data_IF_524517087268
#
_entry.id   IF_524517087268
#
_cell.length_a   1.000
_cell.length_b   1.000
_cell.length_c   1.000
_cell.angle_alpha   90.00
_cell.angle_beta   90.00
_cell.angle_gamma   90.00
#
_symmetry.space_group_name_H-M   'P 1'
#
loop_
_entity.id
_entity.type
_entity.pdbx_description
1 polymer ?
#
# COMPACT_ATOMS: atom_id res chain seq x y z
N UNK A 1 -10.85 1.64 9.59
CA UNK A 1 -10.76 1.40 8.31
C UNK A 1 -9.91 1.11 7.57
N UNK A 2 -9.18 0.02 7.94
CA UNK A 2 -7.35 -0.50 7.39
C UNK A 2 -7.76 -1.56 6.49
N UNK A 3 -8.26 -2.72 6.64
CA UNK A 3 -8.13 -3.86 5.46
C UNK A 3 -9.19 -3.62 4.63
N UNK A 4 -10.25 -3.21 4.51
CA UNK A 4 -11.17 -3.33 3.35
C UNK A 4 -10.54 -1.78 2.17
N UNK A 5 -9.68 -0.79 3.01
CA UNK A 5 -9.32 0.29 2.38
C UNK A 5 -7.96 -0.17 1.81
N UNK A 6 -7.10 -1.16 2.17
CA UNK A 6 -6.25 -1.93 1.54
C UNK A 6 -6.34 -2.56 0.47
N UNK A 7 -7.15 -3.23 0.68
CA UNK A 7 -7.47 -4.06 -0.70
C UNK A 7 -7.98 -2.99 -1.61
N UNK A 8 -9.12 -2.23 -1.50
CA UNK A 8 -9.38 -1.21 -2.86
C UNK A 8 -8.22 -0.49 -2.90
N UNK A 9 -7.06 -0.13 -2.13
CA UNK A 9 -5.58 0.91 -2.75
C UNK A 9 -5.24 -0.09 -3.72
N UNK A 10 -4.47 -1.37 -2.92
CA UNK A 10 -4.15 -2.80 -3.44
C UNK A 10 -4.48 -3.05 -5.09
N UNK A 11 -5.71 -3.14 -5.07
CA UNK A 11 -6.42 -2.91 -6.58
C UNK A 11 -6.33 -2.05 -7.36
N UNK A 12 -6.63 -0.85 -6.88
CA UNK A 12 -6.89 0.38 -7.60
C UNK A 12 -4.76 1.27 -7.79
N UNK A 13 -3.92 0.52 -6.98
CA UNK A 13 -2.66 0.39 -7.45
C UNK A 13 -2.49 -0.27 -8.51
N UNK A 14 -2.47 -1.27 -8.73
CA UNK A 14 -2.30 -2.42 -9.54
C UNK A 14 -3.38 -2.43 -11.02
N UNK A 15 -3.81 -1.48 -10.63
CA UNK A 15 -5.41 -1.18 -12.03
C UNK A 15 -4.43 -0.47 -13.45
N UNK A 16 -3.44 -0.07 -13.13
CA UNK A 16 -3.00 0.97 -13.92
C UNK A 16 -3.54 2.54 -13.94
N UNK A 17 -4.63 2.32 -13.26
CA UNK A 17 -5.85 3.55 -13.76
C UNK A 17 -4.88 4.61 -12.16
N UNK A 18 -4.91 5.65 -12.41
CA UNK A 18 -4.64 6.78 -11.47
C UNK A 18 -6.02 7.52 -11.09
N UNK A 19 -5.59 7.93 -9.67
CA UNK A 19 -6.76 9.32 -8.89
C UNK A 19 -6.25 10.40 -8.88
N UNK A 20 -7.36 11.49 -9.57
CA UNK A 20 -6.77 12.87 -8.89
C UNK A 20 -6.53 13.37 -8.04
N UNK A 21 -6.68 12.46 -6.65
CA UNK A 21 -6.51 12.70 -5.51
C UNK A 21 -4.72 12.61 -5.03
N UNK A 22 -4.14 11.71 -5.76
CA UNK A 22 -3.21 11.84 -5.75
C UNK A 22 -2.01 12.86 -7.20
N UNK A 23 -3.21 13.22 -8.05
CA UNK A 23 -2.30 14.21 -8.81
C UNK A 23 -2.16 15.66 -7.46
N UNK A 24 -1.15 16.23 -7.73
CA UNK A 24 -0.59 17.50 -7.02
C UNK A 24 -1.68 18.26 -6.50
N UNK A 25 -2.40 18.27 -5.93
CA UNK A 25 -2.81 19.54 -5.43
C UNK A 25 -1.91 20.54 -5.21
N UNK A 26 -2.29 21.74 -6.34
CA UNK A 26 -1.12 22.97 -6.52
C UNK A 26 -0.98 23.39 -5.12
N UNK A 27 -0.37 23.08 -3.74
CA UNK A 27 0.28 23.19 -2.62
C UNK A 27 0.74 24.96 -2.54
N UNK A 28 -0.30 25.51 -2.46
CA UNK A 28 0.54 26.89 -2.26
C UNK A 28 1.50 27.41 -1.30
N UNK A 29 1.55 26.49 -0.27
CA UNK A 29 2.75 26.99 1.15
C UNK A 29 3.70 25.69 0.56
N UNK A 30 5.05 26.70 0.76
CA UNK A 30 6.52 25.66 1.05
C UNK A 30 6.38 24.35 1.39
N UNK A 31 5.84 24.75 2.85
CA UNK A 31 6.22 23.17 3.49
C UNK A 31 5.34 22.28 3.03
N UNK A 32 4.29 22.46 2.73
CA UNK A 32 3.78 20.89 2.06
C UNK A 32 4.50 20.25 0.98
N UNK A 33 5.46 21.37 -0.06
CA UNK A 33 5.95 21.16 -1.31
C UNK A 33 7.24 20.07 -0.72
N UNK A 34 7.84 20.03 0.60
CA UNK A 34 9.09 18.99 1.02
C UNK A 34 8.11 17.79 1.59
N UNK A 35 7.31 17.28 1.68
CA UNK A 35 6.58 15.88 1.81
C UNK A 35 6.31 15.69 0.33
N UNK A 36 5.76 16.29 -0.55
CA UNK A 36 5.29 15.74 -1.79
C UNK A 36 6.20 16.07 -3.24
N UNK A 37 7.68 15.84 -3.13
CA UNK A 37 8.50 16.10 -4.11
C UNK A 37 8.15 13.93 -4.84
N UNK A 38 7.20 13.93 -5.43
CA UNK A 38 6.90 12.81 -6.25
C UNK A 38 5.86 13.09 -7.45
N UNK A 39 6.96 13.94 -8.38
CA UNK A 39 6.20 13.82 -9.74
C UNK A 39 6.43 13.15 -10.73
N UNK A 40 6.15 12.15 -10.23
CA UNK A 40 5.56 10.35 -11.22
C UNK A 40 4.38 9.93 -10.38
N UNK A 41 3.92 9.61 -11.52
CA UNK A 41 2.46 8.94 -11.71
C UNK A 41 2.24 7.56 -10.55
N UNK A 42 2.83 8.01 -9.43
CA UNK A 42 3.00 6.85 -8.52
C UNK A 42 1.55 6.78 -8.06
N UNK A 43 0.76 5.28 -7.91
CA UNK A 43 -0.71 5.39 -7.25
C UNK A 43 -0.17 5.38 -5.20
N UNK A 44 -0.67 6.06 -5.17
CA UNK A 44 -0.50 6.55 -3.64
C UNK A 44 -1.14 5.55 -2.72
N UNK A 45 -0.70 5.07 -2.07
CA UNK A 45 -1.79 4.48 -0.70
C UNK A 45 -1.85 5.78 0.71
N UNK A 46 -3.12 5.48 0.86
CA UNK A 46 -3.30 6.23 2.21
C UNK A 46 -2.29 6.17 3.40
N UNK A 47 -1.98 7.20 3.88
CA UNK A 47 -0.84 7.30 5.22
C UNK A 47 -1.17 6.53 6.16
N UNK A 48 -2.49 5.30 6.10
CA UNK A 48 -2.82 4.53 7.56
C UNK A 48 -2.31 3.48 6.72
N UNK A 49 -2.64 3.16 5.59
CA UNK A 49 -2.49 1.91 5.01
C UNK A 49 -0.47 1.89 4.84
N UNK A 50 -0.27 3.03 4.12
CA UNK A 50 1.38 2.80 3.99
C UNK A 50 2.03 2.50 5.14
N UNK A 51 1.54 3.42 6.54
CA UNK A 51 2.05 2.70 7.99
C UNK A 51 1.92 1.46 8.82
N UNK A 52 0.54 0.73 8.35
CA UNK A 52 0.23 -0.34 8.72
C UNK A 52 0.66 -1.37 8.21
N UNK A 53 0.86 -1.45 6.70
CA UNK A 53 0.92 -3.01 6.10
C UNK A 53 2.40 -2.81 5.40
N UNK A 54 3.50 -2.12 6.26
CA UNK A 54 4.59 -2.03 5.51
C UNK A 54 5.34 -1.44 4.53
N UNK A 55 4.87 -0.65 3.85
CA UNK A 55 4.88 0.36 2.50
C UNK A 55 5.79 1.64 3.09
N UNK A 56 5.56 1.94 4.03
CA UNK A 56 6.25 2.94 5.14
C UNK A 56 7.88 2.96 4.80
N UNK A 57 8.68 3.99 4.59
CA UNK A 57 10.26 3.45 3.91
C UNK A 57 10.19 2.37 2.68
N UNK A 58 9.53 2.08 2.21
CA UNK A 58 9.87 0.73 1.38
C UNK A 58 10.45 1.88 -0.60
N UNK A 59 11.23 1.36 -0.86
CA UNK A 59 11.89 1.50 -2.38
C UNK A 59 10.51 1.87 -3.04
N UNK A 60 10.78 1.90 -4.47
CA UNK A 60 9.70 2.05 -5.81
C UNK A 60 9.35 0.42 -6.14
N UNK A 61 10.49 -0.62 -6.14
CA UNK A 61 10.50 -1.85 -6.09
C UNK A 61 9.84 -2.67 -5.12
N UNK A 62 10.42 -2.38 -3.65
CA UNK A 62 9.80 -2.35 -2.90
C UNK A 62 8.37 -2.80 -2.15
N UNK A 63 8.03 -1.21 -2.40
CA UNK A 63 6.20 -0.93 -2.88
C UNK A 63 5.60 -1.84 -3.95
N UNK A 64 6.16 -1.62 -5.02
CA UNK A 64 5.26 -2.81 -6.13
C UNK A 64 5.26 -4.26 -5.67
N UNK A 65 6.75 -5.06 -5.13
CA UNK A 65 6.91 -6.59 -4.51
C UNK A 65 5.59 -6.52 -3.26
N UNK A 66 5.48 -5.55 -2.76
CA UNK A 66 4.20 -5.26 -1.06
C UNK A 66 3.18 -5.35 -2.14
N UNK A 67 2.91 -4.78 -3.40
CA UNK A 67 1.08 -4.53 -4.19
C UNK A 67 1.28 -6.09 -4.50
N UNK A 68 1.68 -6.84 -5.26
CA UNK A 68 1.98 -7.71 -5.53
C UNK A 68 1.95 -8.86 -4.78
N UNK A 69 2.67 -8.60 -3.49
CA UNK A 69 2.24 -9.86 -2.40
C UNK A 69 0.73 -9.40 -1.71
N UNK A 70 -0.05 -8.41 -1.39
CA UNK A 70 -1.18 -8.32 -0.87
C UNK A 70 -2.35 -8.50 -1.91
N UNK A 71 -2.11 -8.60 -3.44
CA UNK A 71 -3.01 -8.84 -4.21
C UNK A 71 -2.75 -10.59 -4.55
N UNK A 72 -2.17 -11.37 -3.88
CA UNK A 72 -1.85 -12.88 -4.08
C UNK A 72 -2.54 -12.85 -2.46
N UNK A 73 -2.01 -12.18 -1.31
CA UNK A 73 -2.93 -12.26 0.15
C UNK A 73 -4.44 -12.76 -0.24
N UNK A 74 -4.90 -11.49 -0.72
CA UNK A 74 -6.67 -11.05 -0.92
C UNK A 74 -7.65 -12.25 -1.72
N UNK A 75 -6.09 -13.06 -1.99
CA UNK A 75 -6.79 -14.26 -3.40
C UNK A 75 -6.72 -15.42 -2.91
N UNK A 76 -5.90 -15.49 -1.86
CA UNK A 76 -5.97 -17.04 -1.03
C UNK A 76 -7.79 -17.55 -0.42
N UNK A 77 -7.72 -18.74 -0.39
CA UNK A 77 -9.41 -19.47 -0.20
C UNK A 77 -9.56 -18.90 1.04
N UNK A 78 -8.31 -18.85 1.91
CA UNK A 78 -8.41 -18.87 3.77
C UNK A 78 -8.14 -17.30 4.20
N UNK A 79 -8.13 -16.76 2.83
CA UNK A 79 -7.76 -14.90 3.37
C UNK A 79 -9.20 -14.76 4.09
N UNK A 80 -9.38 -14.26 5.17
CA UNK A 80 -10.32 -13.72 6.08
C UNK A 80 -9.84 -11.66 6.42
N UNK A 81 -10.20 -10.89 6.17
CA UNK A 81 -10.01 -9.35 6.42
C UNK A 81 -9.94 -9.29 7.53
N UNK A 82 -11.23 -9.59 8.00
CA UNK A 82 -11.60 -9.30 9.29
C UNK A 82 -10.10 -10.11 10.61
N UNK A 83 -10.13 -10.96 10.45
CA UNK A 83 -8.85 -11.88 11.09
C UNK A 83 -7.81 -11.13 10.90
N UNK A 84 -6.95 -10.48 9.92
CA UNK A 84 -6.33 -9.74 9.45
C UNK A 84 -6.14 -8.54 10.00
N UNK A 85 -7.01 -7.51 10.27
CA UNK A 85 -7.19 -6.74 10.62
C UNK A 85 -7.10 -6.61 12.47
N UNK A 86 -7.64 -7.47 13.08
CA UNK A 86 -7.92 -7.46 14.11
C UNK A 86 -6.34 -8.20 14.91
N UNK A 87 -5.39 -9.45 13.82
CA UNK A 87 -4.06 -9.56 14.11
C UNK A 87 -3.21 -7.82 13.72
N UNK A 88 -3.35 -7.19 12.67
CA UNK A 88 -2.81 -5.69 13.45
C UNK A 88 -3.06 -5.06 13.94
N UNK A 89 -4.25 -4.81 14.89
CA UNK A 89 -4.66 -3.93 15.67
C UNK A 89 -4.21 -4.38 17.02
N UNK A 90 -3.63 -6.16 17.40
CA UNK A 90 -3.24 -6.29 18.44
C UNK A 90 -2.01 -5.25 18.90
N UNK A 91 -2.89 -5.41 20.25
CA UNK A 91 -1.17 -3.71 20.50
C UNK A 91 -0.57 -4.86 21.93
N UNK A 92 -0.61 -6.24 22.18
CA UNK A 92 0.12 -6.82 22.91
C UNK A 92 1.24 -7.81 21.81
N UNK A 93 0.53 -7.90 20.72
CA UNK A 93 1.61 -8.83 19.73
C UNK A 93 1.89 -7.96 18.78
N UNK A 94 3.11 -7.16 19.06
CA UNK A 94 3.76 -6.45 16.86
C UNK A 94 3.50 -7.64 15.93
N UNK A 95 3.63 -9.00 16.06
CA UNK A 95 3.79 -10.13 15.10
C UNK A 95 2.84 -10.75 14.78
N UNK A 96 2.02 -10.31 15.22
CA UNK A 96 0.36 -11.01 15.04
C UNK A 96 -0.16 -10.82 13.77
N UNK A 97 0.71 -9.64 13.00
CA UNK A 97 0.37 -9.52 11.65
C UNK A 97 1.05 -10.89 10.50
N UNK A 98 2.39 -11.11 10.85
CA UNK A 98 3.23 -11.58 10.39
C UNK A 98 2.86 -12.70 10.84
N UNK A 99 2.60 -13.39 11.69
CA UNK A 99 1.76 -15.13 11.79
C UNK A 99 0.86 -15.22 11.33
N UNK A 100 -0.15 -14.11 11.16
CA UNK A 100 -1.08 -14.45 10.04
C UNK A 100 -0.55 -14.69 8.85
N UNK A 101 0.23 -13.76 8.46
CA UNK A 101 0.51 -13.77 6.79
C UNK A 101 1.72 -15.02 6.59
N UNK A 102 1.63 -15.39 7.38
CA UNK A 102 3.04 -16.94 7.16
C UNK A 102 1.96 -18.15 7.34
N UNK A 103 0.40 -18.46 7.92
CA UNK A 103 0.08 -19.23 8.37
C UNK A 103 -1.03 -19.33 7.59
N UNK A 104 -1.03 -17.98 6.51
CA UNK A 104 -2.06 -17.49 4.91
C UNK A 104 -0.64 -18.52 3.75
N UNK A 105 0.30 -18.03 4.02
CA UNK A 105 1.85 -18.20 3.10
C UNK A 105 3.05 -18.43 3.80
N UNK A 106 3.23 -19.93 4.03
CA UNK A 106 4.25 -20.58 4.98
C UNK A 106 5.18 -19.62 4.25
N UNK A 107 6.54 -19.23 4.81
CA UNK A 107 8.10 -18.57 4.81
C UNK A 107 7.39 -17.21 3.44
N UNK A 108 6.40 -16.74 3.43
CA UNK A 108 6.55 -15.41 2.64
C UNK A 108 7.29 -14.65 2.69
N UNK A 109 8.49 -14.42 4.06
CA UNK A 109 9.31 -13.40 4.12
C UNK A 109 10.33 -13.79 3.47
N UNK A 110 11.11 -14.89 3.50
CA UNK A 110 11.91 -15.40 2.49
C UNK A 110 11.76 -15.13 1.03
N UNK A 111 10.50 -15.09 0.87
CA UNK A 111 10.27 -14.53 -0.98
C UNK A 111 10.52 -13.68 -1.02
N UNK A 112 9.82 -12.51 -0.32
CA UNK A 112 9.93 -11.00 -0.26
C UNK A 112 11.33 -10.63 -0.07
N UNK A 113 12.15 -11.09 0.80
CA UNK A 113 13.26 -10.56 0.78
C UNK A 113 13.88 -10.45 -0.25
N UNK A 114 14.51 -9.06 -0.43
CA UNK A 114 15.49 -7.99 -0.86
C UNK A 114 16.91 -8.63 -0.85
N UNK A 115 17.23 -9.97 -1.19
CA UNK A 115 18.91 -10.33 -1.59
C UNK A 115 19.83 -9.17 -2.35
N UNK A 116 19.18 -8.73 -3.11
CA UNK A 116 19.99 -7.88 -3.72
C UNK A 116 20.89 -6.21 -3.10
N UNK A 117 19.64 -5.74 -2.14
CA UNK A 117 19.79 -4.56 -1.08
C UNK A 117 20.29 -5.02 0.25
N UNK A 118 20.14 -6.64 0.43
CA UNK A 118 21.03 -6.97 1.59
C UNK A 118 19.32 -6.39 2.75
N UNK A 119 18.54 -6.21 2.57
CA UNK A 119 17.46 -6.00 3.39
C UNK A 119 16.79 -7.01 3.98
N UNK A 120 17.20 -7.81 4.49
CA UNK A 120 16.42 -8.99 5.70
C UNK A 120 15.15 -8.55 5.93
N UNK A 121 15.05 -7.64 6.55
CA UNK A 121 13.99 -6.76 7.61
C UNK A 121 12.92 -6.61 6.39
N UNK A 122 12.54 -6.50 5.48
CA UNK A 122 11.62 -6.56 4.44
C UNK A 122 10.73 -7.64 4.33
N UNK A 123 9.36 -7.80 4.32
CA UNK A 123 8.76 -5.94 4.84
C UNK A 123 8.60 -6.03 5.99
N UNK A 124 9.06 -5.01 6.36
CA UNK A 124 8.95 -4.30 7.80
C UNK A 124 7.60 -4.05 8.71
N UNK A 125 6.87 -4.92 9.07
CA UNK A 125 5.28 -5.64 9.29
C UNK A 125 5.38 -5.56 10.72
N UNK A 126 6.28 -5.23 11.55
CA UNK A 126 6.30 -5.55 12.90
C UNK A 126 6.33 -3.88 13.44
N UNK A 127 6.95 -2.58 12.47
CA UNK A 127 6.66 -1.49 12.42
C UNK A 127 5.37 -0.67 12.74
N UNK A 128 5.04 0.00 13.87
CA UNK A 128 3.53 0.41 13.27
C UNK A 128 3.70 1.96 13.66
N UNK A 129 3.49 2.61 12.54
CA UNK A 129 3.36 4.39 12.80
C UNK A 129 2.11 4.55 13.55
N UNK A 130 2.55 5.34 14.56
CA UNK A 130 2.25 5.52 15.93
C UNK A 130 1.42 7.12 15.54
N UNK A 131 0.54 7.59 15.14
CA UNK A 131 -0.08 8.99 15.20
C UNK A 131 -0.60 9.73 16.79
N UNK A 132 0.36 10.10 17.34
CA UNK A 132 -0.05 10.57 18.15
C UNK A 132 -1.10 11.69 18.93
N UNK A 133 -1.19 12.70 17.62
CA UNK A 133 -2.15 13.42 17.81
C UNK A 133 -3.76 12.74 17.16
N UNK A 134 -3.49 11.09 16.49
CA UNK A 134 -4.92 10.84 15.91
C UNK A 134 -4.64 10.42 14.60
N UNK A 135 -5.17 9.38 14.59
CA UNK A 135 -4.98 8.97 12.61
C UNK A 135 -5.45 10.72 12.34
N UNK A 136 -4.82 10.63 11.24
CA UNK A 136 -5.40 11.75 10.29
C UNK A 136 -6.51 11.41 9.36
N UNK A 137 -7.80 12.43 9.48
CA UNK A 137 -8.48 12.02 8.30
C UNK A 137 -8.50 12.20 6.88
N UNK A 138 -8.42 11.21 6.13
CA UNK A 138 -7.88 10.82 4.72
C UNK A 138 -9.34 10.81 3.88
N UNK A 139 -9.70 12.16 3.21
CA UNK A 139 -10.86 12.22 2.28
C UNK A 139 -10.59 11.20 1.43
N UNK A 140 -10.05 10.31 1.39
CA UNK A 140 -9.60 9.58 0.34
C UNK A 140 -10.46 8.28 -0.39
N UNK A 141 -11.84 8.53 0.14
CA UNK A 141 -12.81 7.08 0.11
C UNK A 141 -13.15 6.77 -0.88
N UNK A 142 -13.69 7.39 -2.09
CA UNK A 142 -14.05 6.88 -3.47
C UNK A 142 -13.61 8.11 -4.02
N UNK A 143 -13.21 7.84 -5.53
CA UNK A 143 -12.70 8.85 -6.63
C UNK A 143 -12.90 8.68 -7.92
N UNK A 144 -12.55 9.36 -8.24
CA UNK A 144 -12.65 9.26 -10.02
C UNK A 144 -11.95 8.77 -10.32
N UNK A 145 -11.53 8.02 -11.12
CA UNK A 145 -10.24 7.35 -12.06
C UNK A 145 -10.21 7.19 -13.40
N UNK A 146 -8.65 7.82 -13.36
CA UNK A 146 -8.37 8.66 -14.96
C UNK A 146 -7.45 7.22 -15.03
N UNK A 147 -7.60 7.08 -16.79
CA UNK A 147 -6.27 5.53 -17.53
C UNK A 147 -5.33 7.10 -17.50
N UNK A 148 -4.07 6.28 -17.85
CA UNK A 148 -3.05 6.95 -18.56
C UNK A 148 -3.06 7.69 -19.73
N UNK A 149 -2.96 9.29 -20.51
CA UNK A 149 -2.75 9.30 -21.68
C UNK A 149 -2.37 8.15 -22.83
N UNK A 150 -2.49 7.98 -23.61
CA UNK A 150 -2.27 6.78 -24.61
C UNK A 150 -2.49 5.45 -24.56
N UNK A 151 -3.28 5.40 -23.70
CA UNK A 151 -4.28 3.95 -23.20
C UNK A 151 -6.06 3.77 -23.76
N UNK A 152 -6.51 5.36 -23.39
CA UNK A 152 -7.35 5.70 -24.22
C UNK A 152 -7.98 5.56 -25.69
N UNK A 153 -6.91 5.84 -26.52
CA UNK A 153 -7.31 4.88 -27.84
C UNK A 153 -7.07 3.73 -28.45
N UNK A 154 -8.31 3.30 -28.66
CA UNK A 154 -8.83 1.99 -29.44
C UNK A 154 -7.43 2.07 -30.93
N UNK A 155 -6.53 1.34 -30.15
CA UNK A 155 -5.64 1.13 -31.07
C UNK A 155 -6.39 0.96 -32.82
N UNK A 156 -6.53 1.64 -33.83
CA UNK A 156 -6.98 1.34 -35.00
C UNK A 156 -5.45 1.19 -36.11
N UNK A 157 -5.33 -0.42 -35.91
CA UNK A 157 -4.70 -1.07 -37.31
C UNK A 157 -5.38 -0.56 -38.75
N UNK A 158 -4.55 0.34 -38.76
CA UNK A 158 -4.83 0.33 -40.15
C UNK A 158 -3.86 -0.54 -41.31
#
# INVERSE_FOLDING_TARGET
MGIYRLIAEVSHALSGCFCACFQQQRHDSAEQRMYCRGDKFETHLSQESAGDYGFHGASPWERWQLLNFYRHVFRQPRFDAREMLAARRDAADPGALEDYLDCLLPGFRRQMANFVLADAMFPRLRVRVRFPDGRPYCSCVVHETYRPPGLCGGLYVS
#
